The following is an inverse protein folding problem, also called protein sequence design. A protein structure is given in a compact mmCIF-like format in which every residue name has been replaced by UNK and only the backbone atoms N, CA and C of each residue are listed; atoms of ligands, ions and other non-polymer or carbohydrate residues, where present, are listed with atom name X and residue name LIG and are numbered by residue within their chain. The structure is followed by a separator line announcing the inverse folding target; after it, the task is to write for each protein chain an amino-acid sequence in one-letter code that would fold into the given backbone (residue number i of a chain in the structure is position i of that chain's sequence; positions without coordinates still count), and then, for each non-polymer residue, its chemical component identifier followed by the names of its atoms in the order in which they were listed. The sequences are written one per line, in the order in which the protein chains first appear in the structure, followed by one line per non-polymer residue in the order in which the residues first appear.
data_IF_460329259037
#
_entry.id   IF_460329259037
#
_cell.length_a   1.000
_cell.length_b   1.000
_cell.length_c   1.000
_cell.angle_alpha   90.00
_cell.angle_beta   90.00
_cell.angle_gamma   90.00
#
_symmetry.space_group_name_H-M   'P 1'
#
loop_
_entity.id
_entity.type
_entity.pdbx_description
1 polymer ?
#
# COMPACT_ATOMS: atom_id res chain seq x y z
N UNK A 1 -29.80 -62.99 64.39
CA UNK A 1 -28.85 -64.23 63.75
C UNK A 1 -28.36 -63.18 62.65
N UNK A 2 -26.95 -63.48 63.17
CA UNK A 2 -25.86 -64.14 63.13
C UNK A 2 -24.75 -63.91 61.60
N UNK A 3 -23.45 -63.84 62.18
CA UNK A 3 -22.37 -64.18 60.61
C UNK A 3 -21.83 -62.18 60.48
N UNK A 4 -20.93 -62.23 61.43
CA UNK A 4 -19.58 -62.69 60.91
C UNK A 4 -18.61 -61.70 59.79
N UNK A 5 -17.62 -61.37 60.11
CA UNK A 5 -16.65 -60.51 59.37
C UNK A 5 -15.59 -62.11 58.99
N UNK A 6 -15.08 -61.88 58.05
CA UNK A 6 -13.66 -61.94 57.36
C UNK A 6 -12.83 -61.24 56.69
N UNK A 7 -11.99 -61.05 57.46
CA UNK A 7 -10.20 -61.36 57.56
C UNK A 7 -9.96 -61.11 56.18
N UNK A 8 -8.92 -60.31 56.17
CA UNK A 8 -7.44 -60.25 56.38
C UNK A 8 -6.56 -59.11 55.30
N UNK A 9 -5.95 -58.98 54.80
CA UNK A 9 -5.02 -58.00 54.78
C UNK A 9 -4.46 -58.06 53.63
N UNK A 10 -3.83 -56.76 52.80
CA UNK A 10 -1.97 -56.34 52.60
C UNK A 10 -2.23 -55.77 51.18
N UNK A 11 -1.35 -54.52 51.26
CA UNK A 11 -1.41 -53.25 50.07
C UNK A 11 -0.55 -53.40 49.21
N UNK A 12 -1.16 -52.96 47.53
CA UNK A 12 -0.40 -52.69 46.90
C UNK A 12 -0.24 -51.62 46.66
N UNK A 13 0.59 -50.82 47.03
CA UNK A 13 1.47 -49.42 47.23
C UNK A 13 2.04 -50.01 45.11
N UNK A 14 1.61 -49.43 44.35
CA UNK A 14 2.49 -49.44 42.99
C UNK A 14 2.74 -48.33 42.76
N UNK A 15 4.00 -47.91 43.53
CA UNK A 15 4.81 -46.77 42.93
C UNK A 15 4.87 -46.91 41.24
N UNK A 16 3.93 -45.85 40.22
CA UNK A 16 4.06 -45.47 39.42
C UNK A 16 5.54 -45.05 39.46
N UNK A 17 7.04 -44.64 38.89
CA UNK A 17 8.11 -44.36 38.29
C UNK A 17 7.38 -43.31 37.70
N UNK A 18 7.67 -41.42 38.34
CA UNK A 18 7.43 -40.63 37.15
C UNK A 18 8.95 -40.62 36.19
N UNK A 19 8.25 -41.14 35.37
CA UNK A 19 9.47 -41.43 34.14
C UNK A 19 9.21 -39.87 33.65
N UNK A 20 10.21 -39.32 34.25
CA UNK A 20 10.60 -37.89 33.61
C UNK A 20 11.09 -38.00 32.73
N UNK A 21 10.40 -38.17 31.42
CA UNK A 21 11.44 -37.91 29.96
C UNK A 21 11.52 -36.77 29.89
N UNK A 22 12.93 -36.26 29.81
CA UNK A 22 13.90 -35.04 29.83
C UNK A 22 13.71 -34.91 28.15
N UNK A 23 12.69 -34.51 27.89
CA UNK A 23 12.67 -33.98 26.37
C UNK A 23 14.16 -33.15 26.19
N UNK A 24 14.57 -34.21 25.33
CA UNK A 24 16.10 -33.62 24.74
C UNK A 24 15.90 -32.17 24.38
N UNK A 25 15.56 -30.92 24.07
CA UNK A 25 15.45 -30.06 23.63
C UNK A 25 16.67 -29.99 23.11
N UNK A 26 16.58 -30.61 21.80
CA UNK A 26 17.88 -30.57 20.61
C UNK A 26 17.69 -28.74 20.46
N UNK A 27 18.67 -27.91 20.73
CA UNK A 27 18.81 -26.70 20.61
C UNK A 27 19.51 -26.75 19.20
N UNK A 28 19.01 -26.71 18.10
CA UNK A 28 19.22 -26.62 16.80
C UNK A 28 20.47 -25.01 16.29
N UNK A 29 21.69 -25.21 16.55
CA UNK A 29 22.31 -24.27 16.08
C UNK A 29 22.13 -24.80 14.50
N UNK A 30 21.72 -23.33 13.77
CA UNK A 30 21.98 -22.70 12.89
C UNK A 30 23.37 -23.17 11.82
N UNK A 31 23.07 -23.47 10.79
CA UNK A 31 23.57 -23.96 10.10
C UNK A 31 24.35 -23.05 8.82
N UNK A 32 26.08 -22.60 9.16
CA UNK A 32 26.42 -22.15 8.43
C UNK A 32 25.59 -21.82 6.82
N UNK A 33 25.51 -23.00 6.33
CA UNK A 33 25.13 -23.29 5.08
C UNK A 33 23.31 -22.49 4.52
N UNK A 34 22.87 -23.03 6.22
CA UNK A 34 21.34 -22.66 5.82
C UNK A 34 20.97 -21.20 6.52
N UNK A 35 21.79 -20.26 6.61
CA UNK A 35 21.89 -19.33 6.74
C UNK A 35 22.48 -18.32 5.44
N UNK A 36 23.76 -18.99 4.89
CA UNK A 36 24.05 -18.62 3.19
C UNK A 36 22.95 -18.77 2.37
N UNK A 37 22.38 -20.18 2.03
CA UNK A 37 21.44 -20.40 1.16
C UNK A 37 19.98 -19.29 1.27
N UNK A 38 20.01 -19.17 2.56
CA UNK A 38 18.90 -17.90 2.90
C UNK A 38 19.10 -16.94 2.01
N UNK A 39 20.10 -15.88 2.69
CA UNK A 39 20.63 -14.87 1.84
C UNK A 39 20.85 -14.87 0.78
N UNK A 40 21.34 -15.68 -0.18
CA UNK A 40 21.19 -15.89 -1.73
C UNK A 40 20.00 -16.31 -2.32
N UNK A 41 18.80 -16.35 -1.72
CA UNK A 41 17.73 -16.72 -2.05
C UNK A 41 16.76 -15.22 -1.90
N UNK A 42 17.09 -14.58 -1.25
CA UNK A 42 16.83 -13.36 -0.55
C UNK A 42 17.40 -12.01 -1.74
N UNK A 43 18.38 -12.34 -2.12
CA UNK A 43 19.47 -11.72 -3.24
C UNK A 43 18.67 -11.47 -4.40
N UNK A 44 18.35 -13.03 -4.71
CA UNK A 44 17.98 -12.70 -6.11
C UNK A 44 16.54 -12.51 -6.83
N UNK A 45 15.86 -12.86 -5.10
CA UNK A 45 14.24 -11.90 -5.53
C UNK A 45 14.64 -10.01 -5.39
N UNK A 46 15.34 -9.66 -4.39
CA UNK A 46 15.72 -8.48 -4.34
C UNK A 46 15.68 -7.53 -5.77
N UNK A 47 17.04 -8.56 -6.59
CA UNK A 47 17.52 -7.99 -7.33
C UNK A 47 16.78 -7.97 -8.72
N UNK A 48 15.10 -8.87 -8.71
CA UNK A 48 14.32 -8.36 -9.64
C UNK A 48 12.98 -7.67 -9.29
N UNK A 49 12.62 -7.61 -8.28
CA UNK A 49 11.89 -7.01 -7.15
C UNK A 49 11.96 -4.76 -7.81
N UNK A 50 13.57 -4.68 -7.20
CA UNK A 50 14.05 -3.57 -7.19
C UNK A 50 13.79 -2.73 -8.50
N UNK A 51 14.16 -3.37 -9.85
CA UNK A 51 13.73 -2.77 -10.70
C UNK A 51 12.31 -2.66 -11.42
N UNK A 52 11.36 -3.51 -10.53
CA UNK A 52 10.12 -3.22 -11.37
C UNK A 52 9.67 -2.45 -10.28
N UNK A 53 9.61 -2.09 -9.04
CA UNK A 53 8.87 -1.42 -8.75
C UNK A 53 9.43 0.18 -8.74
N UNK A 54 10.63 0.46 -9.32
CA UNK A 54 10.87 2.09 -9.26
C UNK A 54 10.38 2.13 -10.78
N UNK A 55 10.05 1.46 -12.06
CA UNK A 55 9.55 1.58 -12.81
C UNK A 55 8.23 1.79 -12.85
N UNK A 56 7.28 1.12 -11.69
CA UNK A 56 6.16 1.28 -11.63
C UNK A 56 5.47 2.18 -10.98
N UNK A 57 6.46 3.02 -10.24
CA UNK A 57 6.27 3.72 -9.22
C UNK A 57 5.86 5.25 -10.36
N UNK A 58 7.41 5.40 -11.38
CA UNK A 58 7.59 6.63 -12.41
C UNK A 58 5.97 6.54 -13.40
N UNK A 59 5.53 5.42 -13.65
CA UNK A 59 4.45 5.30 -14.59
C UNK A 59 2.83 5.46 -13.94
N UNK A 60 3.41 5.36 -12.81
CA UNK A 60 2.38 5.64 -11.36
C UNK A 60 1.63 7.03 -11.15
N UNK A 61 3.37 7.84 -11.37
CA UNK A 61 3.19 9.17 -11.22
C UNK A 61 2.27 9.81 -12.55
N UNK A 62 2.64 9.46 -13.78
CA UNK A 62 2.36 10.20 -14.67
C UNK A 62 0.88 9.94 -15.05
N UNK A 63 -0.03 8.45 -14.60
CA UNK A 63 -0.90 7.90 -15.01
C UNK A 63 -1.57 8.84 -14.20
N UNK A 64 -1.25 9.09 -12.49
CA UNK A 64 -2.14 10.41 -11.88
C UNK A 64 -2.22 11.41 -12.42
N UNK A 65 -0.84 11.87 -12.76
CA UNK A 65 -0.76 13.66 -13.44
C UNK A 65 -1.90 13.28 -14.51
N UNK A 66 -2.26 12.22 -15.53
CA UNK A 66 -3.52 12.30 -17.02
C UNK A 66 -4.91 12.46 -15.70
N UNK A 67 -4.96 11.32 -14.59
CA UNK A 67 -6.05 11.31 -14.09
C UNK A 67 -6.24 12.66 -13.51
N UNK A 68 -5.56 13.53 -13.09
CA UNK A 68 -5.73 14.88 -12.55
C UNK A 68 -6.02 16.15 -13.29
N UNK A 69 -5.57 16.03 -14.70
CA UNK A 69 -5.46 16.75 -15.69
C UNK A 69 -7.43 16.43 -16.21
N UNK A 70 -7.96 15.26 -16.41
CA UNK A 70 -8.91 15.38 -17.02
C UNK A 70 -10.16 15.87 -15.51
N UNK A 71 -9.98 15.55 -14.20
CA UNK A 71 -10.39 15.91 -13.44
C UNK A 71 -10.30 17.68 -13.34
N UNK A 72 -9.64 18.01 -13.34
CA UNK A 72 -9.95 19.41 -13.34
C UNK A 72 -10.27 20.06 -14.38
N UNK A 73 -9.97 19.15 -15.56
CA UNK A 73 -10.98 20.04 -17.02
C UNK A 73 -12.56 19.93 -16.53
N UNK A 74 -12.73 18.72 -16.49
CA UNK A 74 -13.88 18.07 -15.49
C UNK A 74 -14.86 19.11 -14.44
N UNK A 75 -13.79 19.49 -13.93
CA UNK A 75 -14.46 21.06 -13.15
C UNK A 75 -14.40 22.70 -13.69
N UNK A 76 -13.52 22.48 -14.47
CA UNK A 76 -13.72 24.37 -14.79
C UNK A 76 -14.41 23.78 -15.89
N UNK A 77 -14.98 23.00 -17.02
CA UNK A 77 -16.21 22.91 -17.30
C UNK A 77 -17.69 23.27 -16.32
N UNK A 78 -17.76 22.69 -15.36
CA UNK A 78 -18.92 22.57 -14.27
C UNK A 78 -18.70 23.81 -14.15
N UNK A 79 -17.57 24.95 -13.70
CA UNK A 79 -17.44 26.56 -13.08
C UNK A 79 -18.33 27.09 -14.47
N UNK A 80 -17.70 26.63 -15.95
CA UNK A 80 -18.08 27.68 -17.23
C UNK A 80 -19.49 27.31 -16.66
N UNK A 81 -20.31 26.05 -16.99
CA UNK A 81 -21.61 26.10 -16.59
C UNK A 81 -22.51 26.61 -15.61
N UNK A 82 -21.72 26.87 -14.91
CA UNK A 82 -22.31 27.46 -14.05
C UNK A 82 -22.60 28.94 -13.77
N UNK A 83 -20.94 29.76 -14.46
CA UNK A 83 -20.74 30.97 -14.02
C UNK A 83 -20.88 31.73 -15.63
N UNK A 84 -20.78 31.14 -16.92
CA UNK A 84 -20.92 31.68 -17.99
C UNK A 84 -19.87 31.79 -18.77
N UNK A 85 -18.43 31.85 -17.95
CA UNK A 85 -17.01 32.37 -17.97
C UNK A 85 -16.32 31.21 -17.74
N UNK A 86 -14.88 31.01 -18.25
CA UNK A 86 -14.14 30.71 -18.09
C UNK A 86 -13.18 30.66 -16.71
N UNK A 87 -12.55 30.00 -16.62
CA UNK A 87 -12.09 30.63 -14.72
C UNK A 87 -10.53 30.80 -15.75
N UNK A 88 -9.77 31.46 -14.74
CA UNK A 88 -8.30 32.33 -14.85
C UNK A 88 -7.42 31.55 -15.04
N UNK A 89 -6.21 31.57 -15.63
CA UNK A 89 -5.34 30.74 -16.27
C UNK A 89 -4.56 29.69 -15.08
N UNK A 90 -4.79 30.10 -14.15
CA UNK A 90 -4.18 30.25 -12.46
C UNK A 90 -5.20 29.01 -11.95
N UNK A 91 -6.14 29.01 -12.08
CA UNK A 91 -7.41 28.33 -11.72
C UNK A 91 -7.73 28.30 -9.87
N UNK A 92 -7.49 29.73 -9.70
CA UNK A 92 -7.12 30.49 -8.31
C UNK A 92 -9.08 30.32 -7.95
N UNK A 93 -9.94 30.46 -9.04
CA UNK A 93 -11.33 30.82 -8.68
C UNK A 93 -11.98 29.13 -8.12
N UNK A 94 -11.44 27.77 -8.42
CA UNK A 94 -11.82 26.58 -8.53
C UNK A 94 -10.60 26.12 -7.34
N UNK A 95 -9.29 27.13 -6.49
CA UNK A 95 -8.51 26.63 -5.68
C UNK A 95 -9.01 26.75 -4.44
N UNK A 96 -9.23 25.87 -3.42
CA UNK A 96 -10.18 25.64 -1.74
C UNK A 96 -11.53 26.04 -2.07
N UNK A 97 -11.94 26.27 -3.22
CA UNK A 97 -13.31 25.88 -3.33
C UNK A 97 -14.23 24.72 -3.12
N UNK A 98 -15.10 24.86 -2.28
CA UNK A 98 -15.94 23.91 -1.55
C UNK A 98 -16.80 22.64 -2.61
N UNK A 99 -17.23 23.52 -3.26
CA UNK A 99 -17.99 22.86 -4.48
C UNK A 99 -17.15 22.24 -6.04
N UNK A 100 -15.41 22.40 -5.86
CA UNK A 100 -14.86 22.34 -6.63
C UNK A 100 -13.35 21.53 -5.76
N UNK A 101 -12.92 21.85 -5.49
CA UNK A 101 -11.87 21.18 -4.85
C UNK A 101 -11.70 21.92 -3.40
N UNK A 102 -12.03 21.26 -2.55
CA UNK A 102 -12.25 21.76 -0.67
C UNK A 102 -10.80 21.41 -0.34
N UNK A 103 -9.54 20.84 -0.81
CA UNK A 103 -8.76 20.43 0.12
C UNK A 103 -7.75 21.73 -1.25
N UNK A 104 -8.14 22.51 -2.33
CA UNK A 104 -7.30 22.79 -2.81
C UNK A 104 -6.77 21.82 -4.34
N UNK A 105 -6.46 22.13 -5.29
CA UNK A 105 -5.94 21.70 -6.53
C UNK A 105 -4.53 20.99 -6.34
N UNK A 106 -4.25 19.80 -6.37
CA UNK A 106 -2.94 19.06 -6.27
C UNK A 106 -2.36 19.31 -7.10
N UNK A 107 -0.82 19.48 -6.96
CA UNK A 107 0.28 19.22 -7.90
C UNK A 107 0.60 18.32 -8.92
N UNK A 108 1.41 18.52 -9.88
CA UNK A 108 1.64 17.36 -10.69
C UNK A 108 2.37 16.43 -9.71
N UNK A 109 3.13 15.44 -10.15
CA UNK A 109 3.14 13.97 -8.69
C UNK A 109 4.50 14.19 -9.93
N UNK A 110 4.52 14.30 -10.77
CA UNK A 110 5.91 14.17 -12.18
C UNK A 110 7.00 15.37 -11.74
N UNK A 111 6.48 16.32 -12.27
CA UNK A 111 6.78 17.98 -11.97
C UNK A 111 7.19 18.92 -11.08
N UNK A 112 6.17 18.39 -10.17
CA UNK A 112 5.97 19.42 -9.14
C UNK A 112 5.08 20.46 -9.37
N UNK A 113 4.94 20.94 -10.80
CA UNK A 113 4.08 22.23 -10.86
C UNK A 113 2.93 22.18 -10.78
N UNK A 114 2.19 23.31 -10.18
CA UNK A 114 0.53 23.35 -10.22
C UNK A 114 0.11 23.20 -11.86
N UNK A 115 -1.36 22.82 -11.76
CA UNK A 115 -1.72 23.07 -13.37
C UNK A 115 -2.46 24.23 -13.61
N UNK A 116 -2.40 24.54 -15.22
CA UNK A 116 -2.83 25.95 -15.24
C UNK A 116 -3.53 25.64 -16.92
N UNK A 117 -4.40 26.29 -17.15
CA UNK A 117 -4.99 25.95 -18.17
C UNK A 117 -4.43 27.54 -19.57
N UNK A 118 -4.57 26.62 -20.41
CA UNK A 118 -4.23 27.53 -22.16
C UNK A 118 -4.95 28.46 -22.25
N UNK A 119 -5.64 29.90 -21.87
CA UNK A 119 -6.55 30.46 -22.63
C UNK A 119 -5.95 30.99 -23.96
N UNK A 120 -5.29 30.53 -24.81
CA UNK A 120 -5.19 30.94 -26.10
C UNK A 120 -6.04 29.62 -26.99
N UNK A 121 -6.14 28.26 -26.76
CA UNK A 121 -6.13 26.85 -27.39
C UNK A 121 -8.00 27.33 -27.44
N UNK A 122 -8.25 26.66 -28.79
CA UNK A 122 -10.06 26.39 -28.60
C UNK A 122 -10.35 25.40 -27.50
N UNK A 123 -9.80 25.30 -26.86
CA UNK A 123 -10.73 24.01 -25.85
C UNK A 123 -10.53 24.00 -24.45
N UNK A 124 -9.85 25.63 -23.70
CA UNK A 124 -9.61 25.89 -22.58
C UNK A 124 -8.50 24.55 -22.15
N UNK A 125 -7.42 24.08 -22.46
CA UNK A 125 -6.84 22.97 -22.07
C UNK A 125 -6.07 23.01 -21.39
N UNK A 126 -6.62 22.03 -20.02
CA UNK A 126 -5.79 21.98 -19.19
C UNK A 126 -4.16 21.35 -18.97
N UNK A 127 -3.21 21.89 -18.63
CA UNK A 127 -1.30 21.66 -19.22
C UNK A 127 -1.44 21.05 -17.91
N UNK A 128 -0.68 19.66 -17.86
CA UNK A 128 0.06 19.37 -17.07
C UNK A 128 1.59 19.05 -17.18
N UNK A 129 2.36 17.97 -16.42
CA UNK A 129 3.63 18.03 -16.72
C UNK A 129 4.11 17.78 -18.15
N UNK A 130 3.49 17.41 -19.22
CA UNK A 130 4.13 17.94 -20.52
C UNK A 130 3.00 18.24 -21.23
N UNK A 131 3.56 19.38 -21.64
CA UNK A 131 3.27 20.48 -22.93
C UNK A 131 2.74 19.93 -24.28
N UNK A 132 1.24 19.19 -23.56
CA UNK A 132 0.70 18.68 -25.25
C UNK A 132 1.49 16.85 -25.41
N UNK A 133 2.15 16.39 -24.90
CA UNK A 133 2.97 14.98 -25.58
C UNK A 133 2.03 14.03 -25.26
N UNK A 134 1.21 13.73 -24.28
CA UNK A 134 0.37 13.20 -23.56
C UNK A 134 -1.02 12.88 -23.56
N UNK A 135 -1.81 12.88 -24.71
CA UNK A 135 -3.03 12.69 -25.43
C UNK A 135 -3.08 11.16 -25.54
N UNK A 136 -3.30 10.28 -25.25
CA UNK A 136 -4.06 8.73 -26.15
C UNK A 136 -3.96 9.29 -27.55
#
# INVERSE_FOLDING_TARGET
MTCVATKGPQPYALRAPAMLTRLIRRRQAFSLMELLAVVTILGILAAIIVPRVTAGSETAKERSCVYNVGHIHSAVERYRDATGVWPSADLNELDGNLDYFPEGIPVCPVSGNAYRIDPTGERYRVIGHTDGAHTP
#
